data_IF_962018626714
#
_entry.id   IF_962018626714
#
_cell.length_a   1.000
_cell.length_b   1.000
_cell.length_c   1.000
_cell.angle_alpha   90.00
_cell.angle_beta   90.00
_cell.angle_gamma   90.00
#
_symmetry.space_group_name_H-M   'P 1'
#
loop_
_entity.id
_entity.type
_entity.pdbx_description
1 polymer ?
#
# COMPACT_ATOMS: atom_id res chain seq x y z
N UNK A 1 -18.50 -2.17 3.35
CA UNK A 1 -17.18 -2.92 2.44
C UNK A 1 -16.46 -1.84 1.39
N UNK A 2 -15.26 -1.02 1.91
CA UNK A 2 -14.23 -1.41 3.09
C UNK A 2 -12.85 -1.28 1.94
N UNK A 3 -12.34 -0.32 2.50
CA UNK A 3 -11.40 0.49 1.55
C UNK A 3 -10.26 -1.13 1.32
N UNK A 4 -10.34 -1.83 2.42
CA UNK A 4 -9.60 -2.77 2.15
C UNK A 4 -9.56 -4.15 0.60
N UNK A 5 -10.55 -4.10 0.34
CA UNK A 5 -10.35 -4.49 -0.92
C UNK A 5 -9.82 -4.22 -2.24
N UNK A 6 -10.12 -2.99 -2.34
CA UNK A 6 -9.72 -1.86 -3.54
C UNK A 6 -8.28 -2.11 -3.30
N UNK A 7 -7.58 -1.62 -2.07
CA UNK A 7 -6.12 -1.82 -1.24
C UNK A 7 -5.55 -2.79 -1.76
N UNK A 8 -5.97 -3.93 -1.22
CA UNK A 8 -5.67 -5.30 -1.82
C UNK A 8 -4.99 -5.60 -3.07
N UNK A 9 -6.31 -5.47 -3.76
CA UNK A 9 -6.37 -5.55 -5.50
C UNK A 9 -5.34 -4.72 -6.30
N UNK A 10 -4.87 -3.16 -5.46
CA UNK A 10 -3.70 -2.85 -5.58
C UNK A 10 -2.48 -3.49 -5.59
N UNK A 11 -2.36 -3.54 -4.76
CA UNK A 11 -1.20 -5.11 -4.20
C UNK A 11 -1.07 -5.82 -5.24
N UNK A 12 -1.88 -6.58 -5.36
CA UNK A 12 -2.09 -8.09 -5.97
C UNK A 12 -2.00 -7.56 -7.58
N UNK A 13 -2.69 -6.43 -8.25
CA UNK A 13 -2.57 -6.63 -9.87
C UNK A 13 -1.45 -5.61 -10.23
N UNK A 14 -0.80 -4.90 -9.46
CA UNK A 14 0.39 -3.61 -9.90
C UNK A 14 1.96 -4.33 -9.23
N UNK A 15 1.91 -5.26 -8.17
CA UNK A 15 3.13 -5.47 -7.60
C UNK A 15 2.96 -6.74 -7.78
N UNK A 16 4.47 -7.54 -7.52
CA UNK A 16 4.53 -9.02 -7.49
C UNK A 16 4.41 -10.01 -6.57
N UNK A 17 2.97 -9.59 -6.06
CA UNK A 17 2.47 -10.48 -4.94
C UNK A 17 1.30 -10.99 -5.22
N UNK A 18 0.93 -12.18 -5.15
CA UNK A 18 0.15 -13.45 -5.38
C UNK A 18 -1.03 -13.55 -3.69
N UNK A 19 -2.21 -13.48 -4.84
CA UNK A 19 -3.30 -13.12 -3.88
C UNK A 19 -3.22 -13.94 -2.58
N UNK A 20 -2.51 -15.01 -2.78
CA UNK A 20 -2.41 -15.97 -1.96
C UNK A 20 -1.04 -15.46 -0.91
N UNK A 21 -0.07 -14.81 -1.21
CA UNK A 21 0.63 -14.23 -0.16
C UNK A 21 0.84 -13.22 0.11
N UNK A 22 -0.76 -12.41 -0.16
CA UNK A 22 -0.50 -11.44 0.04
C UNK A 22 -1.48 -11.73 1.94
N UNK A 23 -0.66 -10.33 2.49
CA UNK A 23 -0.79 -10.45 4.58
C UNK A 23 -1.13 -9.01 4.75
N UNK A 24 -2.26 -8.74 5.16
CA UNK A 24 -2.73 -7.56 6.22
C UNK A 24 -1.60 -7.24 7.27
N UNK A 25 -0.83 -8.36 7.83
CA UNK A 25 0.01 -7.53 8.95
C UNK A 25 1.74 -7.57 8.86
N UNK A 26 1.87 -8.35 7.50
CA UNK A 26 3.30 -8.31 7.29
C UNK A 26 4.18 -6.77 6.89
N UNK A 27 5.03 -6.06 7.27
CA UNK A 27 5.89 -5.23 6.36
C UNK A 27 6.02 -5.48 5.44
N UNK A 28 5.59 -4.29 4.14
CA UNK A 28 5.41 -4.23 2.73
C UNK A 28 6.87 -4.75 2.09
N UNK A 29 8.27 -4.33 2.44
CA UNK A 29 9.23 -4.84 2.07
C UNK A 29 9.49 -6.56 2.78
N UNK A 30 8.60 -6.67 3.61
CA UNK A 30 8.16 -9.16 3.72
C UNK A 30 7.17 -9.28 2.62
N UNK A 31 6.41 -8.05 2.08
CA UNK A 31 5.32 -8.55 1.05
C UNK A 31 5.95 -8.91 -0.26
N UNK A 32 6.87 -7.65 -0.53
CA UNK A 32 8.00 -7.44 -1.38
C UNK A 32 9.22 -6.53 -1.36
N UNK A 33 10.13 -7.75 -1.66
CA UNK A 33 11.28 -6.80 -1.52
C UNK A 33 11.34 -5.39 -2.14
N UNK A 34 10.63 -5.32 -3.18
CA UNK A 34 10.98 -4.54 -4.28
C UNK A 34 10.56 -2.86 -3.12
N UNK A 35 9.83 -2.68 -1.99
CA UNK A 35 9.11 -1.84 -1.73
C UNK A 35 10.33 -1.15 -0.65
N UNK A 36 11.73 -1.52 -0.84
CA UNK A 36 12.87 -0.91 0.05
C UNK A 36 13.26 0.06 -1.00
N UNK A 37 12.82 0.04 -2.21
CA UNK A 37 12.68 1.11 -3.39
C UNK A 37 11.85 2.10 -3.44
N UNK A 38 12.31 3.22 -3.26
CA UNK A 38 11.65 4.68 -2.70
C UNK A 38 11.08 4.73 -4.48
N UNK A 39 10.60 4.12 -5.85
CA UNK A 39 10.19 4.19 -6.81
C UNK A 39 8.98 3.47 -6.81
N UNK A 40 9.11 2.70 -5.79
CA UNK A 40 7.64 1.44 -5.58
C UNK A 40 6.91 2.16 -4.67
N UNK A 41 7.36 3.08 -3.30
CA UNK A 41 6.74 4.02 -2.77
C UNK A 41 5.97 4.69 -3.17
N UNK A 42 6.54 5.69 -4.20
CA UNK A 42 5.94 6.68 -5.28
C UNK A 42 4.61 5.82 -5.71
N UNK A 43 5.29 4.66 -6.32
CA UNK A 43 3.96 4.55 -7.80
C UNK A 43 2.58 3.99 -6.93
N UNK A 44 3.15 3.36 -5.78
CA UNK A 44 2.02 2.91 -4.79
C UNK A 44 0.92 3.96 -4.40
N UNK A 45 1.78 5.03 -4.24
CA UNK A 45 0.69 6.42 -3.80
C UNK A 45 -0.16 7.06 -5.18
N UNK A 46 0.68 7.05 -6.30
CA UNK A 46 0.33 7.41 -7.25
C UNK A 46 -0.96 6.72 -7.29
N UNK A 47 -0.96 5.65 -6.97
CA UNK A 47 -2.47 4.43 -7.38
C UNK A 47 -3.17 4.56 -6.78
N UNK A 48 -2.54 4.72 -5.15
CA UNK A 48 -4.10 4.73 -4.28
C UNK A 48 -4.83 6.42 -4.24
N UNK A 49 -3.76 7.61 -4.63
CA UNK A 49 -4.39 8.69 -4.65
C UNK A 49 -5.11 8.76 -5.87
N UNK A 50 -5.41 8.00 -7.06
CA UNK A 50 -5.71 8.03 -8.06
C UNK A 50 -7.14 7.45 -8.08
N UNK A 51 -7.14 5.74 -7.31
CA UNK A 51 -7.95 5.31 -6.95
C UNK A 51 -8.65 5.92 -6.02
N UNK A 52 -8.53 6.43 -4.99
CA UNK A 52 -9.55 7.14 -3.72
C UNK A 52 -9.88 8.17 -3.94
N UNK A 53 -9.56 9.18 -5.15
CA UNK A 53 -9.25 10.78 -5.21
C UNK A 53 -8.92 11.29 -3.90
N UNK A 54 -7.66 10.65 -3.42
CA UNK A 54 -7.00 11.62 -1.97
C UNK A 54 -5.73 12.09 -2.30
N UNK A 55 -5.49 12.75 -1.46
CA UNK A 55 -3.61 13.44 -1.46
C UNK A 55 -2.78 12.77 -0.37
N UNK A 56 -3.14 11.34 -0.05
CA UNK A 56 -1.99 10.94 0.92
C UNK A 56 -0.70 10.52 0.26
N UNK A 57 0.72 11.09 1.40
CA UNK A 57 1.54 11.47 1.29
C UNK A 57 2.26 10.01 1.83
N UNK A 58 2.40 8.80 1.04
CA UNK A 58 2.75 7.54 1.58
C UNK A 58 4.13 7.61 1.55
N UNK A 59 5.18 8.35 1.08
CA UNK A 59 6.58 8.90 1.16
C UNK A 59 6.86 9.26 2.21
N UNK A 60 6.39 10.29 2.95
CA UNK A 60 6.60 10.86 4.04
C UNK A 60 5.95 10.22 5.41
N UNK A 61 4.85 8.90 5.27
CA UNK A 61 3.83 8.78 6.38
C UNK A 61 4.21 7.19 6.48
N UNK A 62 5.08 6.23 5.08
CA UNK A 62 5.60 5.18 5.79
C UNK A 62 6.81 4.89 5.34
N UNK A 63 7.34 3.94 6.39
CA UNK A 63 8.81 3.39 6.46
C UNK A 63 8.29 1.79 5.94
N UNK A 64 8.60 0.95 4.79
CA UNK A 64 8.49 0.03 4.26
C UNK A 64 8.69 -1.26 5.41
N UNK A 65 9.52 -0.98 6.18
CA UNK A 65 10.44 -1.99 6.97
C UNK A 65 9.66 -2.14 8.19
N UNK A 66 8.79 -1.48 8.87
CA UNK A 66 7.87 -1.28 9.79
C UNK A 66 6.35 -0.85 9.41
N UNK A 67 6.25 -0.21 8.81
CA UNK A 67 4.27 -0.31 8.18
C UNK A 67 3.80 -1.76 7.23
N UNK A 68 2.71 -1.92 7.61
CA UNK A 68 2.11 -2.92 6.65
C UNK A 68 0.57 -2.47 5.95
N UNK A 69 0.16 -2.96 5.12
CA UNK A 69 -1.10 -2.79 4.27
C UNK A 69 -2.15 -2.35 5.15
N UNK A 70 -2.13 -2.47 6.28
CA UNK A 70 -3.05 -2.19 7.31
C UNK A 70 -3.13 -0.41 7.04
N UNK A 71 -1.36 -0.13 7.76
CA UNK A 71 -1.18 1.42 8.25
C UNK A 71 -1.54 2.11 7.00
N UNK A 72 -1.45 1.56 5.15
CA UNK A 72 -2.61 2.29 4.60
C UNK A 72 -3.68 2.78 4.11
N UNK A 73 -4.35 1.66 4.37
CA UNK A 73 -6.11 1.81 4.64
C UNK A 73 -6.34 2.66 5.74
N UNK A 74 -5.56 2.65 6.70
CA UNK A 74 -5.66 3.94 7.86
C UNK A 74 -5.84 4.90 7.50
N UNK A 75 -4.28 5.51 6.85
CA UNK A 75 -3.77 6.70 5.99
C UNK A 75 -4.97 7.32 5.19
N UNK A 76 -5.56 6.47 3.97
CA UNK A 76 -6.66 6.51 3.59
C UNK A 76 -7.62 6.83 3.83
N UNK A 77 -8.42 6.03 5.16
CA UNK A 77 -9.27 6.78 5.95
C UNK A 77 -9.19 7.73 6.80
N UNK A 78 -8.07 8.91 7.04
CA UNK A 78 -7.82 9.58 7.29
C UNK A 78 -8.51 10.98 6.65
N UNK A 79 -8.23 10.55 5.07
CA UNK A 79 -7.96 11.58 4.44
C UNK A 79 -9.56 11.50 3.41
N UNK A 80 -10.45 10.37 3.56
CA UNK A 80 -12.15 10.85 3.17
C UNK A 80 -12.87 10.68 4.02
#
# INVERSE_FOLDING_TARGET
>A
MGIYVPVKQIFVNHFSIKESQFNWHLPLDQLDADFKTLSFLVYLEQLINSKFKTKVSIIEKINASVHTPKDIVHLIEKEV
#
